data_IF_384047077502
#
_entry.id   IF_384047077502
#
_cell.length_a   1.000
_cell.length_b   1.000
_cell.length_c   1.000
_cell.angle_alpha   90.00
_cell.angle_beta   90.00
_cell.angle_gamma   90.00
#
_symmetry.space_group_name_H-M   'P 1'
#
loop_
_entity.id
_entity.type
_entity.pdbx_description
1 polymer ?
#
# COMPACT_ATOMS: atom_id res chain seq x y z
N UNK A 1 -10.20 -13.72 -8.47
CA UNK A 1 -8.83 -13.40 -9.15
C UNK A 1 -9.12 -13.25 -10.27
N UNK A 2 -9.89 -13.22 -11.44
CA UNK A 2 -10.40 -12.99 -12.82
C UNK A 2 -10.16 -11.16 -12.77
N UNK A 3 -10.87 -10.63 -12.24
CA UNK A 3 -11.43 -8.93 -12.18
C UNK A 3 -10.14 -8.05 -11.86
N UNK A 4 -9.41 -8.20 -11.19
CA UNK A 4 -7.77 -7.99 -11.38
C UNK A 4 -7.54 -7.90 -12.51
N UNK A 5 -7.17 -9.27 -12.50
CA UNK A 5 -6.37 -8.96 -14.04
C UNK A 5 -6.54 -8.08 -15.26
N UNK A 6 -8.28 -8.56 -15.42
CA UNK A 6 -8.58 -7.58 -16.45
C UNK A 6 -8.44 -6.08 -16.24
N UNK A 7 -8.70 -5.79 -14.73
CA UNK A 7 -8.35 -4.19 -14.78
C UNK A 7 -6.86 -4.25 -15.17
N UNK A 8 -5.98 -4.80 -14.66
CA UNK A 8 -4.89 -4.39 -14.54
C UNK A 8 -4.60 -4.72 -16.33
N UNK A 9 -4.54 -5.36 -16.98
CA UNK A 9 -4.66 -5.44 -18.66
C UNK A 9 -5.55 -4.46 -19.39
N UNK A 10 -6.40 -3.90 -18.70
CA UNK A 10 -7.24 -2.59 -19.01
C UNK A 10 -6.23 -1.40 -19.10
N UNK A 11 -5.97 -1.17 -18.23
CA UNK A 11 -4.78 -0.12 -17.23
C UNK A 11 -3.40 0.50 -18.48
N UNK A 12 -2.95 -1.39 -18.72
CA UNK A 12 -2.22 -1.30 -19.51
C UNK A 12 -2.25 -0.50 -20.94
N UNK A 13 -2.75 -1.54 -21.44
CA UNK A 13 -3.61 -1.50 -22.86
C UNK A 13 -3.88 0.76 -22.51
N UNK A 14 -4.58 0.72 -22.02
CA UNK A 14 -4.49 2.19 -22.14
C UNK A 14 -3.77 3.37 -22.19
N UNK A 15 -2.74 2.67 -21.42
CA UNK A 15 -1.34 3.93 -21.71
C UNK A 15 -0.74 3.18 -22.50
N UNK A 16 -0.38 2.12 -23.32
CA UNK A 16 0.08 1.63 -24.14
C UNK A 16 -0.41 2.33 -26.08
N UNK A 17 -2.24 2.72 -25.66
CA UNK A 17 -2.79 3.22 -26.59
C UNK A 17 -2.73 4.62 -26.83
N UNK A 18 -3.30 5.34 -25.66
CA UNK A 18 -3.59 6.68 -25.79
C UNK A 18 -2.94 7.63 -25.97
N UNK A 19 -1.29 7.62 -25.42
CA UNK A 19 -0.24 8.50 -25.87
C UNK A 19 -0.41 9.54 -25.77
N UNK A 20 -1.44 10.06 -24.54
CA UNK A 20 -2.36 11.16 -23.81
C UNK A 20 -2.05 11.52 -23.00
N UNK A 21 -1.27 12.67 -22.20
CA UNK A 21 -0.71 13.27 -21.23
C UNK A 21 -2.15 13.49 -19.96
N UNK A 22 -3.57 13.54 -20.65
CA UNK A 22 -4.28 13.33 -20.07
C UNK A 22 -4.92 12.45 -19.00
N UNK A 23 -4.68 10.85 -20.09
CA UNK A 23 -4.76 9.80 -19.24
C UNK A 23 -4.16 9.46 -17.81
N UNK A 24 -2.60 9.70 -18.21
CA UNK A 24 -1.76 9.74 -17.07
C UNK A 24 -1.74 10.20 -16.13
N UNK A 25 -2.00 11.65 -16.11
CA UNK A 25 -2.68 12.51 -15.06
C UNK A 25 -3.69 11.87 -14.41
N UNK A 26 -4.69 11.72 -14.90
CA UNK A 26 -6.26 10.99 -14.23
C UNK A 26 -5.04 9.66 -13.64
N UNK A 27 -4.56 8.96 -13.94
CA UNK A 27 -4.13 7.60 -13.03
C UNK A 27 -3.16 8.45 -12.24
N UNK A 28 -2.70 9.18 -12.68
CA UNK A 28 -1.59 9.72 -11.09
C UNK A 28 -2.51 10.28 -9.54
N UNK A 29 -3.71 10.83 -10.24
CA UNK A 29 -4.58 11.14 -8.97
C UNK A 29 -5.13 10.25 -8.65
N UNK A 30 -6.32 9.21 -9.38
CA UNK A 30 -6.39 8.24 -8.45
C UNK A 30 -5.62 7.38 -7.67
N UNK A 31 -4.02 7.10 -8.16
CA UNK A 31 -3.50 6.78 -7.68
C UNK A 31 -2.79 7.30 -6.06
N UNK A 32 -2.41 8.71 -6.43
CA UNK A 32 -2.13 9.44 -5.05
C UNK A 32 -3.40 9.30 -4.23
N UNK A 33 -4.61 9.44 -4.50
CA UNK A 33 -5.37 8.94 -3.56
C UNK A 33 -5.68 8.01 -2.59
N UNK A 34 -5.13 7.02 -3.74
CA UNK A 34 -4.75 5.81 -3.07
C UNK A 34 -3.43 5.20 -2.43
N UNK A 35 -2.39 5.96 -2.92
CA UNK A 35 -1.08 5.86 -1.82
C UNK A 35 -1.23 6.86 -0.61
N UNK A 36 -2.04 7.91 -0.60
CA UNK A 36 -2.43 9.01 1.01
C UNK A 36 -3.25 8.21 1.58
N UNK A 37 -4.32 7.71 1.07
CA UNK A 37 -5.15 6.07 2.17
C UNK A 37 -4.11 5.50 2.81
N UNK A 38 -3.24 4.96 2.13
CA UNK A 38 -2.25 3.92 2.47
C UNK A 38 -1.38 4.28 3.79
N UNK A 39 -0.84 5.77 3.49
CA UNK A 39 -0.33 6.13 4.41
C UNK A 39 -0.64 6.60 5.59
N UNK A 40 -2.17 7.20 5.62
CA UNK A 40 -2.96 7.23 6.81
C UNK A 40 -3.23 6.33 7.76
N UNK A 41 -3.41 5.17 6.87
CA UNK A 41 -4.25 3.86 7.56
C UNK A 41 -2.83 3.05 8.16
N UNK A 42 -1.73 3.38 7.55
CA UNK A 42 -0.48 2.98 8.14
C UNK A 42 -0.44 2.79 9.78
N UNK A 43 -0.54 4.08 10.21
CA UNK A 43 -0.52 4.22 12.10
C UNK A 43 -1.78 3.55 12.50
N UNK A 44 -2.70 3.33 12.13
CA UNK A 44 -3.93 2.62 12.42
C UNK A 44 -3.44 0.96 12.32
N UNK A 45 -3.01 0.14 11.74
CA UNK A 45 -2.26 -0.97 11.87
C UNK A 45 -1.30 -1.23 12.88
N UNK A 46 -0.75 -0.13 13.29
CA UNK A 46 0.50 -0.49 14.13
C UNK A 46 -0.46 0.18 15.97
N UNK A 47 -1.25 0.64 15.62
CA UNK A 47 -2.10 0.84 16.76
C UNK A 47 -2.99 -0.42 17.27
N UNK A 48 -3.30 -1.13 16.09
CA UNK A 48 -4.47 -2.35 16.05
C UNK A 48 -3.51 -3.25 16.96
N UNK A 49 -1.76 -3.62 16.08
CA UNK A 49 -0.65 -4.74 16.59
C UNK A 49 -1.00 -4.53 18.24
N UNK A 50 -0.71 -3.04 18.77
CA UNK A 50 -0.28 -2.66 20.02
C UNK A 50 -1.93 -3.19 21.20
N UNK A 51 -2.61 -2.97 20.53
CA UNK A 51 -3.93 -3.26 21.22
C UNK A 51 -4.23 -4.49 21.29
N UNK A 52 -3.70 -5.47 20.40
CA UNK A 52 -3.68 -6.55 20.19
C UNK A 52 -2.88 -7.25 21.12
N UNK A 53 -1.40 -6.97 21.71
CA UNK A 53 -0.68 -7.70 22.48
C UNK A 53 -1.36 -6.35 23.81
N UNK A 54 -2.00 -5.91 24.28
CA UNK A 54 -1.99 -5.37 25.49
C UNK A 54 -3.66 -6.14 26.25
N UNK A 55 -4.12 -6.66 24.99
CA UNK A 55 -5.32 -7.63 24.87
C UNK A 55 -4.30 -9.16 25.46
N UNK A 56 -4.02 -9.41 24.59
CA UNK A 56 -3.41 -11.04 25.20
C UNK A 56 -2.77 -10.77 25.97
N UNK A 57 -2.33 -9.68 27.23
CA UNK A 57 -1.59 -10.10 28.32
C UNK A 57 -2.35 -10.01 29.06
N UNK A 58 -3.66 -9.08 28.86
CA UNK A 58 -4.83 -9.37 30.17
C UNK A 58 -5.68 -10.63 29.80
N UNK A 59 -6.02 -11.19 29.26
CA UNK A 59 -6.51 -12.90 28.72
C UNK A 59 -6.08 -14.08 29.06
N UNK A 60 -4.52 -13.41 29.74
CA UNK A 60 -3.87 -14.87 30.07
C UNK A 60 -3.79 -16.12 29.18
N UNK A 61 -3.98 -15.64 27.72
CA UNK A 61 -3.97 -16.94 26.94
C UNK A 61 -2.48 -17.17 26.57
N UNK A 62 -1.65 -16.63 27.00
CA UNK A 62 -0.18 -16.93 26.68
C UNK A 62 0.61 -16.95 27.27
N UNK A 63 1.69 -17.77 27.51
CA UNK A 63 2.72 -18.34 27.92
C UNK A 63 3.99 -16.99 27.90
N UNK A 64 4.81 -17.03 28.99
CA UNK A 64 5.61 -16.03 28.55
C UNK A 64 6.77 -16.51 28.11
N UNK A 65 6.61 -18.06 27.35
CA UNK A 65 7.72 -18.02 25.79
C UNK A 65 6.64 -17.91 25.03
N UNK A 66 5.58 -17.68 24.68
CA UNK A 66 4.65 -17.28 23.39
C UNK A 66 4.26 -15.90 23.37
N UNK A 67 4.32 -15.34 24.37
CA UNK A 67 4.12 -13.60 24.09
C UNK A 67 5.18 -13.12 23.48
N UNK A 68 6.33 -13.02 23.16
CA UNK A 68 7.29 -12.55 22.73
C UNK A 68 6.68 -12.86 21.14
N UNK A 69 7.15 -14.21 20.77
CA UNK A 69 6.67 -14.61 19.18
C UNK A 69 5.36 -14.00 18.86
N UNK A 70 4.24 -14.09 19.91
CA UNK A 70 2.67 -13.34 19.54
C UNK A 70 3.21 -11.87 18.92
N UNK A 71 4.17 -11.37 19.44
CA UNK A 71 4.77 -10.06 19.34
C UNK A 71 4.98 -9.50 18.28
N UNK A 72 6.63 -10.68 17.68
CA UNK A 72 7.16 -10.63 16.77
C UNK A 72 6.08 -10.46 15.66
N UNK A 73 5.02 -11.85 15.51
CA UNK A 73 4.06 -12.08 14.67
C UNK A 73 3.54 -10.92 14.02
N UNK A 74 3.10 -9.87 15.96
CA UNK A 74 2.05 -8.89 15.30
C UNK A 74 2.90 -7.73 14.25
N UNK A 75 3.98 -7.37 14.81
CA UNK A 75 4.90 -6.56 14.13
C UNK A 75 5.57 -6.76 12.47
N UNK A 76 5.80 -7.93 12.53
CA UNK A 76 5.87 -8.73 10.98
C UNK A 76 4.74 -8.06 10.43
N UNK A 77 3.81 -8.85 10.80
CA UNK A 77 2.21 -8.57 9.95
C UNK A 77 1.91 -7.22 9.74
N UNK A 78 2.70 -6.31 10.49
CA UNK A 78 2.24 -4.81 10.31
C UNK A 78 3.16 -4.21 9.12
N UNK A 79 4.34 -5.01 9.25
CA UNK A 79 5.46 -4.32 8.20
C UNK A 79 5.39 -4.77 6.94
N UNK A 80 4.25 -5.40 6.73
CA UNK A 80 3.94 -6.24 5.27
C UNK A 80 3.19 -5.20 4.78
N UNK A 81 2.37 -4.07 4.91
CA UNK A 81 1.50 -2.64 5.05
C UNK A 81 2.69 -1.92 4.65
N UNK A 82 3.65 -1.24 5.65
CA UNK A 82 4.48 -0.17 5.00
C UNK A 82 5.06 -0.94 3.93
N UNK A 83 5.77 -1.97 3.35
CA UNK A 83 6.46 -2.35 2.14
C UNK A 83 5.56 -1.97 1.23
N UNK A 84 4.05 -2.02 1.05
CA UNK A 84 3.14 -1.71 0.47
C UNK A 84 3.75 -0.38 0.04
N UNK A 85 3.10 0.02 1.30
CA UNK A 85 2.82 1.88 1.25
C UNK A 85 4.10 2.53 0.17
N UNK A 86 5.38 1.67 1.02
CA UNK A 86 6.71 2.59 0.07
C UNK A 86 6.96 1.82 -1.07
N UNK A 87 6.58 0.73 -2.09
CA UNK A 87 6.13 0.08 -2.96
C UNK A 87 5.28 1.36 -4.00
N UNK A 88 4.18 1.48 -3.34
CA UNK A 88 3.35 2.55 -4.18
C UNK A 88 3.57 4.08 -4.20
N UNK A 89 4.65 4.32 -2.88
CA UNK A 89 4.64 5.92 -2.97
C UNK A 89 6.17 6.07 -4.10
N UNK A 90 7.20 4.88 -4.43
CA UNK A 90 7.65 4.34 -5.52
C UNK A 90 7.28 4.23 -6.54
N UNK A 91 6.42 3.87 -6.68
CA UNK A 91 5.74 3.96 -8.25
C UNK A 91 4.96 5.03 -8.79
N UNK A 92 4.16 5.72 -7.75
CA UNK A 92 3.66 7.28 -7.81
C UNK A 92 4.87 7.83 -8.24
N UNK A 93 6.06 8.04 -7.41
CA UNK A 93 7.11 9.00 -7.88
C UNK A 93 8.10 8.67 -9.45
N UNK A 94 7.95 7.42 -9.94
CA UNK A 94 7.81 7.10 -11.29
C UNK A 94 7.01 7.51 -11.81
N UNK A 95 5.23 7.50 -12.03
CA UNK A 95 4.83 8.04 -13.14
C UNK A 95 4.77 9.51 -13.25
N UNK A 96 4.80 10.21 -11.61
CA UNK A 96 4.84 11.48 -11.64
C UNK A 96 6.22 11.80 -12.43
N UNK A 97 7.45 11.60 -12.53
CA UNK A 97 8.39 11.67 -13.34
C UNK A 97 7.99 11.22 -14.85
N UNK A 98 7.06 10.54 -15.23
CA UNK A 98 6.97 10.40 -16.78
C UNK A 98 6.10 11.31 -17.20
N UNK A 99 5.38 11.67 -16.27
CA UNK A 99 4.47 12.82 -16.91
C UNK A 99 5.28 13.75 -17.06
N UNK A 100 6.11 14.32 -16.20
CA UNK A 100 7.08 16.03 -16.66
C UNK A 100 7.15 15.51 -17.71
N UNK A 101 8.51 14.50 -17.75
CA UNK A 101 9.28 14.41 -18.94
C UNK A 101 8.18 14.13 -20.34
N UNK A 102 7.34 13.30 -20.14
CA UNK A 102 6.15 13.84 -21.63
C UNK A 102 5.45 14.92 -21.63
N UNK A 103 5.34 15.65 -20.86
CA UNK A 103 5.01 17.57 -21.01
C UNK A 103 6.17 18.24 -21.94
N UNK A 104 7.25 17.97 -22.16
CA UNK A 104 8.86 18.07 -22.42
C UNK A 104 8.96 17.90 -24.16
N UNK A 105 8.05 17.04 -24.40
CA UNK A 105 8.50 16.10 -26.31
C UNK A 105 7.02 16.86 -26.54
#
# INVERSE_FOLDING_TARGET
>A
ANIVNWILMAGVILLATTNNATVLLIGIIVMSVTVLFSLVTLPVEFDASKRALAWLDRTNITNSEEYPMAKDALKWAATTYVVAALAAVVTLIQYVMIFLNSRER
#
